data_IF_098605894202
#
_entry.id   IF_098605894202
#
_cell.length_a   1.000
_cell.length_b   1.000
_cell.length_c   1.000
_cell.angle_alpha   90.00
_cell.angle_beta   90.00
_cell.angle_gamma   90.00
#
_symmetry.space_group_name_H-M   'P 1'
#
loop_
_entity.id
_entity.type
_entity.pdbx_description
1 polymer ?
#
# COMPACT_ATOMS: atom_id res chain seq x y z
N UNK A 1 2.63 -9.52 14.13
CA UNK A 1 1.97 -9.36 15.13
C UNK A 1 2.95 -9.60 15.96
N UNK A 2 3.32 -9.29 17.21
CA UNK A 2 4.39 -9.70 18.19
C UNK A 2 2.98 -10.54 18.87
N UNK A 3 4.23 -11.64 19.76
CA UNK A 3 3.04 -12.73 20.55
C UNK A 3 3.43 -12.38 22.06
N UNK A 4 2.70 -12.67 22.72
CA UNK A 4 2.80 -12.30 24.50
C UNK A 4 2.16 -13.04 25.19
N UNK A 5 2.27 -13.64 26.15
CA UNK A 5 1.72 -14.50 27.15
C UNK A 5 0.97 -14.01 27.66
N UNK A 6 0.84 -12.49 28.02
CA UNK A 6 0.20 -11.39 29.08
C UNK A 6 -0.49 -11.02 28.24
N UNK A 7 -2.14 -10.98 27.81
CA UNK A 7 -2.66 -9.97 27.60
C UNK A 7 -2.77 -8.60 27.19
N UNK A 8 -2.23 -8.07 28.47
CA UNK A 8 -2.04 -6.24 28.55
C UNK A 8 -0.42 -5.90 28.34
N UNK A 9 0.39 -6.87 27.41
CA UNK A 9 2.19 -6.52 27.13
C UNK A 9 1.55 -5.60 25.60
N UNK A 10 2.34 -4.58 26.18
CA UNK A 10 2.71 -3.59 23.95
C UNK A 10 3.21 -4.16 23.83
N UNK A 11 2.92 -3.94 22.63
CA UNK A 11 2.99 -4.45 21.08
C UNK A 11 5.03 -3.43 20.86
N UNK A 12 5.76 -4.89 20.31
CA UNK A 12 7.38 -4.44 20.53
C UNK A 12 6.90 -3.40 18.86
N UNK A 13 7.75 -2.07 18.73
CA UNK A 13 7.68 -1.39 17.35
C UNK A 13 7.89 -2.15 16.43
N UNK A 14 7.36 -1.50 15.47
CA UNK A 14 6.90 -2.44 13.81
C UNK A 14 8.18 -1.78 13.28
N UNK A 15 8.94 -2.79 12.86
CA UNK A 15 9.69 -2.31 11.53
C UNK A 15 9.49 -1.54 10.91
N UNK A 16 10.42 -0.28 10.55
CA UNK A 16 10.58 0.37 9.51
C UNK A 16 11.12 0.12 8.46
N UNK A 17 10.63 -0.33 7.56
CA UNK A 17 11.61 -0.48 6.29
C UNK A 17 12.08 1.04 5.53
N UNK A 18 13.23 0.89 4.81
CA UNK A 18 13.45 1.98 3.84
C UNK A 18 12.33 2.06 2.37
N UNK A 19 11.20 2.39 2.46
CA UNK A 19 10.66 3.14 1.42
C UNK A 19 9.20 2.97 1.20
N UNK A 20 8.53 3.71 0.89
CA UNK A 20 6.95 3.36 0.88
C UNK A 20 6.83 2.16 -0.54
N UNK A 21 6.50 0.95 -0.79
CA UNK A 21 6.14 0.55 -2.30
C UNK A 21 5.70 1.31 -3.33
N UNK A 22 7.17 1.15 -4.06
CA UNK A 22 6.47 2.10 -5.44
C UNK A 22 6.02 1.34 -6.71
N UNK A 23 5.94 -0.30 -7.23
CA UNK A 23 5.50 -0.43 -7.44
C UNK A 23 3.88 -1.26 -7.77
N UNK A 24 3.30 -1.29 -8.19
CA UNK A 24 1.50 -1.77 -7.81
C UNK A 24 1.76 -2.84 -9.22
N UNK A 25 1.06 -4.03 -8.94
CA UNK A 25 0.57 -4.96 -10.08
C UNK A 25 -0.55 -5.72 -9.50
N UNK A 26 -1.77 -5.39 -10.82
CA UNK A 26 -3.17 -6.57 -10.19
C UNK A 26 -2.69 -7.36 -10.38
N UNK A 27 -2.85 -8.76 -9.88
CA UNK A 27 -2.55 -9.82 -9.93
C UNK A 27 -4.20 -10.72 -9.74
N UNK A 28 -4.29 -11.72 -10.90
CA UNK A 28 -5.63 -12.68 -11.00
C UNK A 28 -5.43 -13.71 -10.92
N UNK A 29 -5.72 -14.90 -11.23
CA UNK A 29 -5.79 -16.05 -11.41
C UNK A 29 -6.49 -16.76 -12.59
N UNK A 30 -5.89 -17.45 -13.66
CA UNK A 30 -6.70 -17.76 -15.02
C UNK A 30 -7.65 -18.74 -14.61
N UNK A 31 -7.64 -19.26 -13.50
CA UNK A 31 -8.86 -20.01 -13.13
C UNK A 31 -9.70 -19.41 -11.96
N UNK A 32 -10.71 -19.07 -11.91
CA UNK A 32 -11.49 -18.51 -10.87
C UNK A 32 -11.29 -19.07 -9.52
N UNK A 33 -11.76 -20.82 -10.03
CA UNK A 33 -12.16 -21.89 -9.06
C UNK A 33 -10.52 -22.06 -7.85
N UNK A 34 -9.71 -21.14 -8.48
CA UNK A 34 -8.13 -20.98 -7.85
C UNK A 34 -7.98 -19.67 -6.92
N UNK A 35 -9.19 -18.58 -7.02
CA UNK A 35 -9.03 -17.31 -6.28
C UNK A 35 -8.56 -17.64 -4.51
N UNK A 36 -9.25 -18.59 -4.23
CA UNK A 36 -9.13 -18.42 -2.71
C UNK A 36 -7.55 -19.45 -2.05
N UNK A 37 -6.75 -19.79 -2.98
CA UNK A 37 -5.74 -20.21 -2.84
C UNK A 37 -4.83 -19.23 -3.36
N UNK A 38 -5.04 -18.51 -4.80
CA UNK A 38 -4.10 -17.34 -4.65
C UNK A 38 -4.24 -16.57 -3.27
N UNK A 39 -5.57 -15.92 -2.66
CA UNK A 39 -5.66 -15.53 -1.86
C UNK A 39 -4.47 -15.71 -0.07
N UNK A 40 -4.93 -16.80 -0.25
CA UNK A 40 -4.24 -17.63 0.75
C UNK A 40 -2.83 -17.17 0.57
N UNK A 41 -2.17 -17.39 -0.84
CA UNK A 41 -0.94 -17.11 -1.18
C UNK A 41 -0.16 -15.66 -0.56
N UNK A 42 -0.82 -14.81 -1.53
CA UNK A 42 -1.03 -13.61 -0.95
C UNK A 42 -0.91 -13.13 0.29
N UNK A 43 -1.91 -13.72 1.37
CA UNK A 43 -1.43 -13.99 2.91
C UNK A 43 -0.48 -14.42 3.26
N UNK A 44 -0.08 -15.41 3.32
CA UNK A 44 1.47 -15.92 3.35
C UNK A 44 2.72 -15.30 2.77
N UNK A 45 2.67 -14.50 1.56
CA UNK A 45 3.85 -13.79 1.07
C UNK A 45 3.74 -12.35 1.75
N UNK A 46 2.46 -11.79 2.34
CA UNK A 46 3.15 -10.86 2.83
C UNK A 46 3.35 -11.58 4.64
N UNK A 47 3.32 -12.57 5.12
CA UNK A 47 3.58 -12.31 6.14
C UNK A 47 5.48 -12.83 6.02
N UNK A 48 5.55 -13.60 4.73
CA UNK A 48 6.96 -13.80 4.83
C UNK A 48 8.22 -12.48 3.97
N UNK A 49 7.17 -11.63 4.34
CA UNK A 49 8.09 -10.50 3.24
C UNK A 49 7.37 -9.11 3.71
N UNK A 50 7.47 -8.39 5.18
CA UNK A 50 7.03 -7.53 5.31
C UNK A 50 7.35 -5.87 4.44
N UNK A 51 7.59 -5.92 3.63
CA UNK A 51 7.56 -4.79 2.37
C UNK A 51 6.65 -5.10 1.49
N UNK A 52 6.08 -6.51 1.55
CA UNK A 52 5.17 -6.47 0.42
C UNK A 52 3.54 -5.75 0.80
N UNK A 53 2.90 -4.83 0.30
CA UNK A 53 1.74 -4.68 0.74
C UNK A 53 0.70 -5.33 -0.20
N UNK A 54 -0.47 -6.25 0.19
CA UNK A 54 -1.65 -6.68 -0.62
C UNK A 54 -2.57 -6.10 -0.09
N UNK A 55 -3.12 -5.66 -1.13
CA UNK A 55 -4.77 -4.53 -1.19
C UNK A 55 -5.31 -5.23 -1.77
N UNK A 56 -6.84 -5.51 -1.39
CA UNK A 56 -8.16 -5.25 -2.92
C UNK A 56 -8.62 -3.80 -2.73
N UNK A 57 -8.93 -3.83 -4.64
CA UNK A 57 -9.24 -2.85 -5.45
C UNK A 57 -10.97 -2.82 -4.72
N UNK A 58 -11.66 -1.52 -4.51
CA UNK A 58 -13.52 -1.77 -4.51
C UNK A 58 -13.70 -2.35 -6.03
N UNK A 59 -12.71 -3.01 -7.27
CA UNK A 59 -13.43 -3.35 -8.16
C UNK A 59 -12.99 -4.80 -8.07
N UNK A 60 -12.63 -5.47 -7.12
CA UNK A 60 -12.59 -6.58 -6.74
C UNK A 60 -11.10 -7.43 -7.00
N UNK A 61 -10.53 -6.91 -8.02
CA UNK A 61 -8.63 -6.99 -7.75
C UNK A 61 -7.94 -7.17 -6.72
N UNK A 62 -7.54 -7.60 -6.86
CA UNK A 62 -5.80 -8.22 -5.65
C UNK A 62 -4.84 -6.93 -6.26
N UNK A 63 -3.80 -6.38 -5.77
CA UNK A 63 -3.29 -5.70 -5.98
C UNK A 63 -1.69 -5.71 -5.29
N UNK A 64 -0.64 -6.09 -5.59
CA UNK A 64 0.37 -6.08 -4.91
C UNK A 64 1.65 -4.95 -5.16
N UNK A 65 1.68 -4.45 -4.21
CA UNK A 65 2.55 -3.19 -3.65
C UNK A 65 4.34 -3.96 -3.23
N UNK A 66 5.25 -3.34 -3.92
CA UNK A 66 6.54 -3.75 -3.72
C UNK A 66 7.43 -2.25 -4.41
N UNK A 67 8.48 -2.49 -3.33
CA UNK A 67 9.77 -1.59 -3.82
C UNK A 67 10.13 -1.36 -5.03
N UNK A 68 10.03 -2.60 -5.43
CA UNK A 68 10.70 -2.03 -6.93
C UNK A 68 10.38 -3.15 -8.28
N UNK A 69 10.87 -2.88 -9.45
CA UNK A 69 11.04 -4.23 -10.25
C UNK A 69 11.81 -5.73 -10.06
N UNK A 70 12.78 -5.31 -9.65
CA UNK A 70 13.47 -6.85 -9.11
C UNK A 70 12.94 -7.27 -7.97
N UNK A 71 12.26 -6.56 -7.05
CA UNK A 71 11.58 -7.15 -5.76
C UNK A 71 9.98 -7.64 -6.46
N UNK A 72 9.58 -7.02 -7.04
CA UNK A 72 8.18 -7.41 -7.80
C UNK A 72 8.55 -8.96 -8.73
N UNK A 73 9.67 -9.11 -9.05
CA UNK A 73 9.91 -10.45 -9.91
C UNK A 73 9.95 -11.09 -8.79
N UNK A 74 10.78 -11.52 -7.76
CA UNK A 74 11.11 -12.20 -6.13
C UNK A 74 9.80 -12.42 -6.33
N UNK A 75 8.95 -11.32 -5.82
CA UNK A 75 7.85 -11.98 -5.45
C UNK A 75 7.06 -13.01 -5.98
N UNK A 76 6.67 -12.59 -7.43
CA UNK A 76 5.59 -13.08 -8.10
C UNK A 76 6.58 -14.88 -8.29
N UNK A 77 7.66 -15.29 -8.12
CA UNK A 77 8.37 -15.98 -8.27
C UNK A 77 7.98 -17.08 -6.92
N UNK A 78 8.30 -16.52 -5.91
CA UNK A 78 7.97 -17.01 -4.42
C UNK A 78 6.25 -17.52 -4.72
N UNK A 79 5.43 -16.52 -4.74
CA UNK A 79 3.79 -16.85 -4.68
C UNK A 79 3.68 -18.12 -5.92
N UNK A 80 4.23 -17.85 -6.99
CA UNK A 80 4.16 -19.74 -8.28
C UNK A 80 4.51 -20.34 -7.29
N UNK A 81 6.42 -20.60 -6.95
CA UNK A 81 6.74 -21.96 -6.34
C UNK A 81 6.42 -22.24 -4.99
N UNK A 82 6.37 -21.55 -4.16
CA UNK A 82 6.01 -21.47 -2.52
C UNK A 82 4.71 -21.26 -1.92
N UNK A 83 3.72 -20.47 -2.28
CA UNK A 83 2.88 -20.08 -1.42
C UNK A 83 1.79 -20.18 -2.16
N UNK A 84 1.71 -20.14 -3.42
CA UNK A 84 0.35 -20.76 -4.40
C UNK A 84 0.90 -21.58 -5.45
N UNK A 85 1.33 -23.02 -5.33
CA UNK A 85 1.76 -23.63 -6.31
C UNK A 85 0.64 -24.14 -7.18
N UNK A 86 0.99 -24.28 -8.50
CA UNK A 86 0.20 -24.83 -9.49
C UNK A 86 -1.11 -23.99 -9.78
N UNK A 87 -1.19 -22.60 -9.20
CA UNK A 87 -1.67 -21.49 -9.60
C UNK A 87 -1.07 -20.63 -10.59
N UNK A 88 -1.74 -20.79 -11.72
CA UNK A 88 -1.40 -19.61 -12.94
C UNK A 88 -2.21 -18.31 -12.75
N UNK A 89 -1.29 -17.84 -12.85
CA UNK A 89 -1.36 -15.67 -12.52
C UNK A 89 -1.14 -15.16 -13.98
N UNK A 90 -2.09 -14.58 -13.76
CA UNK A 90 -2.27 -13.42 -15.06
C UNK A 90 -1.72 -11.98 -13.90
N UNK A 91 -0.60 -11.56 -14.69
CA UNK A 91 -0.34 -10.28 -13.80
C UNK A 91 -0.52 -9.33 -14.71
N UNK A 92 -0.77 -8.09 -14.01
CA UNK A 92 -1.27 -6.66 -14.98
C UNK A 92 0.20 -6.27 -15.39
N UNK A 93 0.37 -5.28 -16.34
CA UNK A 93 2.11 -4.41 -16.52
C UNK A 93 2.28 -3.39 -14.96
N UNK A 94 3.34 -3.13 -14.75
CA UNK A 94 3.68 -2.53 -13.91
C UNK A 94 3.34 -1.08 -13.21
N UNK A 95 2.47 -0.45 -12.58
CA UNK A 95 1.94 0.82 -12.52
C UNK A 95 2.49 1.99 -11.41
N UNK A 96 3.32 2.60 -11.85
CA UNK A 96 3.88 3.40 -10.49
C UNK A 96 3.00 4.35 -9.97
N UNK A 97 2.51 4.36 -8.84
CA UNK A 97 1.31 5.39 -8.36
C UNK A 97 2.01 7.18 -8.52
N UNK A 98 0.82 8.00 -9.33
CA UNK A 98 1.44 9.86 -9.29
C UNK A 98 1.11 10.41 -7.41
N UNK A 99 2.01 10.89 -7.50
CA UNK A 99 1.63 11.57 -6.36
C UNK A 99 1.23 13.21 -6.79
N UNK A 100 0.52 14.18 -6.28
CA UNK A 100 0.07 15.70 -6.51
C UNK A 100 0.97 16.24 -5.40
N UNK A 101 1.42 17.35 -6.16
CA UNK A 101 1.42 18.20 -5.13
C UNK A 101 1.28 19.72 -5.47
N UNK A 102 1.05 21.08 -4.20
CA UNK A 102 0.86 22.24 -4.98
C UNK A 102 2.29 22.66 -5.44
N UNK A 103 2.22 23.76 -6.13
CA UNK A 103 3.11 24.27 -6.93
C UNK A 103 3.34 25.56 -6.77
N UNK A 104 2.34 26.45 -5.90
CA UNK A 104 2.18 27.66 -5.90
C UNK A 104 1.19 27.98 -4.74
N UNK A 105 1.72 28.80 -3.97
CA UNK A 105 0.28 29.67 -2.87
C UNK A 105 -0.31 30.06 -3.21
N UNK A 106 -0.33 30.35 -4.70
CA UNK A 106 -1.42 31.14 -5.52
C UNK A 106 -3.18 30.93 -5.24
N UNK A 107 -3.25 29.92 -5.21
CA UNK A 107 -4.40 29.10 -5.41
C UNK A 107 -4.54 28.19 -4.01
N UNK A 108 -5.46 27.97 -3.22
CA UNK A 108 -5.65 27.15 -2.36
C UNK A 108 -6.25 27.50 -1.16
N UNK A 109 -6.93 28.64 -0.99
CA UNK A 109 -8.18 28.72 -0.10
C UNK A 109 -9.71 28.46 -0.63
N UNK A 110 -10.43 27.29 0.14
CA UNK A 110 -11.67 26.93 -0.07
C UNK A 110 -12.27 26.69 1.32
N UNK A 111 -13.47 27.43 1.59
CA UNK A 111 -14.70 26.91 2.55
C UNK A 111 -15.53 26.28 2.06
N UNK A 112 -16.32 25.03 2.98
CA UNK A 112 -17.03 24.55 2.68
C UNK A 112 -18.02 24.50 4.33
N UNK A 113 -19.04 24.76 4.28
CA UNK A 113 -20.31 24.44 5.31
C UNK A 113 -21.15 23.10 5.57
N UNK A 114 -21.57 22.79 6.46
CA UNK A 114 -22.09 21.75 6.64
C UNK A 114 -23.54 21.96 6.17
N UNK A 115 -24.00 20.73 5.44
CA UNK A 115 -25.54 20.88 4.87
C UNK A 115 -26.48 21.85 6.66
N UNK A 116 -25.97 21.27 7.83
CA UNK A 116 -26.75 22.11 9.10
C UNK A 116 -26.61 23.16 8.95
N UNK A 117 -25.37 24.12 8.47
CA UNK A 117 -24.73 25.20 8.57
C UNK A 117 -24.50 26.19 9.97
N UNK A 118 -24.44 24.62 10.80
CA UNK A 118 -23.68 24.65 12.04
C UNK A 118 -22.57 25.25 12.41
N UNK A 119 -21.61 24.81 11.42
CA UNK A 119 -19.95 25.11 11.33
C UNK A 119 -19.78 24.91 9.78
N UNK A 120 -18.73 25.87 9.56
CA UNK A 120 -18.00 25.81 8.15
C UNK A 120 -16.31 25.45 8.31
N UNK A 121 -15.83 25.16 7.42
CA UNK A 121 -14.48 24.65 7.40
C UNK A 121 -13.48 25.31 6.18
N UNK A 122 -12.91 26.17 6.73
CA UNK A 122 -11.67 26.89 5.94
C UNK A 122 -10.58 26.16 6.14
N UNK A 123 -9.92 25.76 4.94
CA UNK A 123 -9.00 25.08 4.29
C UNK A 123 -7.69 25.87 3.96
N UNK A 124 -6.51 26.27 3.23
CA UNK A 124 -6.14 26.21 2.84
C UNK A 124 -4.24 25.44 2.36
N UNK A 125 -4.03 24.78 1.26
CA UNK A 125 -3.27 24.08 1.08
C UNK A 125 -2.03 25.28 0.07
N UNK A 126 -0.92 25.02 0.58
CA UNK A 126 0.38 25.37 0.68
C UNK A 126 1.97 24.63 0.23
N UNK A 127 2.63 24.88 -0.54
CA UNK A 127 4.00 24.15 -1.24
C UNK A 127 4.65 23.99 -0.14
N UNK A 128 5.19 22.92 0.46
CA UNK A 128 5.92 22.29 1.59
C UNK A 128 7.52 22.74 0.77
N UNK A 129 8.51 23.30 2.12
CA UNK A 129 9.74 23.28 1.72
C UNK A 129 10.48 22.26 1.21
N UNK A 130 11.28 21.69 0.40
CA UNK A 130 11.55 20.50 0.40
C UNK A 130 12.54 19.99 1.53
N UNK A 131 12.98 20.10 2.34
CA UNK A 131 13.72 19.84 3.39
C UNK A 131 12.71 19.38 4.54
N UNK A 132 11.54 20.01 4.59
CA UNK A 132 10.52 19.56 5.56
C UNK A 132 9.69 18.66 5.21
N UNK A 133 9.53 18.16 3.74
CA UNK A 133 8.49 17.33 2.68
C UNK A 133 9.91 16.53 2.85
N UNK A 134 10.76 16.00 2.75
CA UNK A 134 11.65 14.97 3.05
C UNK A 134 12.14 14.29 4.45
N UNK A 135 11.86 15.22 5.63
CA UNK A 135 12.03 15.19 6.59
C UNK A 135 10.82 14.33 7.27
N UNK A 136 9.61 15.23 6.94
CA UNK A 136 8.11 14.03 7.08
C UNK A 136 7.63 12.74 6.19
N UNK A 137 8.69 12.55 5.02
CA UNK A 137 8.25 11.56 4.21
C UNK A 137 9.19 10.31 4.72
N UNK A 138 10.08 11.17 5.73
CA UNK A 138 11.31 9.76 6.53
C UNK A 138 10.29 9.14 7.91
N UNK A 139 9.23 9.82 7.75
CA UNK A 139 8.68 9.47 9.42
C UNK A 139 7.49 9.11 8.92
N UNK A 140 7.13 8.81 7.79
CA UNK A 140 5.74 8.50 7.62
C UNK A 140 5.23 6.99 8.02
N UNK A 141 4.52 7.08 8.99
CA UNK A 141 4.60 5.93 10.25
C UNK A 141 3.50 4.38 9.26
#
# INVERSE_FOLDING_TARGET
ATLSSEPSCPPLARMAFEGDPIVQVALEPEQLSCLPQLERGLHMLALADPTVEVAQLETGEHVLRTCGEVHLERCLHDLRTTFAPGVALVVSPPIVPVLESVASDACGRATSSLASKQAALTMRAQALPHALAAALSEHRA
#
